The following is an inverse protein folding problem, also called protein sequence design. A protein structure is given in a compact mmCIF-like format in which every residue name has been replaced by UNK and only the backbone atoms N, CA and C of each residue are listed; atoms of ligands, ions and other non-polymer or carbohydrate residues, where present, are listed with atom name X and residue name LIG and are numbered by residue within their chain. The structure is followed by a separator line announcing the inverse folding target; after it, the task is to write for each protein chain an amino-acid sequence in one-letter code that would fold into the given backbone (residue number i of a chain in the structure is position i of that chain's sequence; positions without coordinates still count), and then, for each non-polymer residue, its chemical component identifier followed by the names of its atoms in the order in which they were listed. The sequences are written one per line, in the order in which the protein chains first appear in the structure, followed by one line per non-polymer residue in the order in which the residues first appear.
data_IF_081299877757
#
_entry.id   IF_081299877757
#
_cell.length_a   1.000
_cell.length_b   1.000
_cell.length_c   1.000
_cell.angle_alpha   90.00
_cell.angle_beta   90.00
_cell.angle_gamma   90.00
#
_symmetry.space_group_name_H-M   'P 1'
#
loop_
_entity.id
_entity.type
_entity.pdbx_description
1 polymer ?
#
# COMPACT_ATOMS: atom_id res chain seq x y z
N UNK A 1 -4.50 7.69 -5.38
CA UNK A 1 -3.69 7.73 -4.33
C UNK A 1 -2.26 8.52 -4.08
N UNK A 2 -2.55 10.31 -4.08
CA UNK A 2 -1.36 10.94 -4.17
C UNK A 2 -0.85 11.86 -3.13
N UNK A 3 -1.70 11.38 -2.05
CA UNK A 3 -1.49 11.61 -0.44
C UNK A 3 0.20 10.93 0.08
N UNK A 4 0.61 9.32 -0.24
CA UNK A 4 1.18 8.80 0.03
C UNK A 4 2.80 8.96 0.06
N UNK A 5 3.24 9.75 -1.57
CA UNK A 5 4.34 10.39 -1.57
C UNK A 5 4.84 11.81 -0.90
N UNK A 6 3.61 12.86 -0.50
CA UNK A 6 3.63 14.00 0.66
C UNK A 6 4.14 13.28 2.38
N UNK A 7 3.30 12.38 2.63
CA UNK A 7 3.63 11.54 3.91
C UNK A 7 5.46 11.48 3.95
N UNK A 8 5.27 10.66 2.84
CA UNK A 8 6.79 9.95 2.59
C UNK A 8 7.61 11.16 2.93
N UNK A 9 7.47 12.52 2.16
CA UNK A 9 8.18 13.62 2.37
C UNK A 9 8.60 13.96 3.41
N UNK A 10 7.82 14.00 4.66
CA UNK A 10 7.84 15.12 5.99
C UNK A 10 8.07 13.74 6.85
N UNK A 11 7.69 12.53 7.00
CA UNK A 11 7.85 11.92 7.68
C UNK A 11 9.03 11.17 7.36
N UNK A 12 10.17 10.48 6.68
CA UNK A 12 11.45 10.39 6.86
C UNK A 12 11.88 11.08 7.50
N UNK A 13 12.52 12.13 7.08
CA UNK A 13 13.39 13.54 8.14
C UNK A 13 12.65 13.47 9.56
N UNK A 14 11.89 13.23 10.38
CA UNK A 14 11.13 13.63 11.37
C UNK A 14 11.15 12.08 12.05
N UNK A 15 11.02 11.09 11.62
CA UNK A 15 11.30 10.06 11.89
C UNK A 15 12.70 9.42 12.33
N UNK A 16 13.37 9.59 11.09
CA UNK A 16 15.06 10.20 11.22
C UNK A 16 15.62 10.58 12.62
N UNK A 17 15.12 12.01 12.80
CA UNK A 17 15.06 12.76 14.35
C UNK A 17 14.82 12.05 15.28
N UNK A 18 13.90 11.12 15.68
CA UNK A 18 13.04 11.03 16.72
C UNK A 18 13.89 9.27 16.51
N UNK A 19 14.44 8.70 15.66
CA UNK A 19 15.24 7.59 15.74
C UNK A 19 16.68 7.74 16.28
N UNK A 20 17.31 8.96 16.10
CA UNK A 20 18.73 9.00 16.67
C UNK A 20 18.55 9.97 18.52
N UNK A 21 17.42 9.83 18.40
CA UNK A 21 17.33 10.25 20.16
C UNK A 21 16.61 9.12 20.83
N UNK A 22 16.18 7.89 20.59
CA UNK A 22 15.55 6.89 21.20
C UNK A 22 16.59 6.06 22.04
N UNK A 23 17.27 6.19 23.29
CA UNK A 23 17.30 5.52 24.06
C UNK A 23 16.99 4.08 25.36
N UNK A 24 15.89 3.17 23.64
CA UNK A 24 15.49 1.93 24.64
C UNK A 24 16.77 0.90 24.73
N UNK A 25 16.11 0.39 25.45
CA UNK A 25 17.23 -0.89 25.88
C UNK A 25 17.21 -2.13 24.54
N UNK A 26 16.63 -2.09 24.19
CA UNK A 26 16.37 -2.89 22.80
C UNK A 26 16.99 -2.76 21.47
N UNK A 27 17.96 -1.32 22.08
CA UNK A 27 18.71 -0.72 20.90
C UNK A 27 18.22 0.49 19.96
N UNK A 28 18.36 1.19 19.45
CA UNK A 28 18.42 2.80 18.70
C UNK A 28 17.73 2.87 17.66
N UNK A 29 17.62 1.43 17.42
CA UNK A 29 17.11 1.31 15.72
C UNK A 29 15.22 0.15 15.76
N UNK A 30 15.58 -1.20 16.25
CA UNK A 30 14.33 -1.68 16.28
C UNK A 30 13.38 -1.64 16.71
N UNK A 31 13.53 -0.74 18.07
CA UNK A 31 11.83 -0.60 18.70
C UNK A 31 11.26 0.12 17.43
N UNK A 32 11.94 1.07 17.13
CA UNK A 32 11.15 2.09 16.07
C UNK A 32 10.61 1.03 14.61
N UNK A 33 11.28 0.24 14.33
CA UNK A 33 10.64 -0.79 13.36
C UNK A 33 9.74 -1.93 14.12
N UNK A 34 9.81 -2.30 15.04
CA UNK A 34 8.42 -3.09 15.77
C UNK A 34 7.48 -1.68 15.86
N UNK A 35 7.93 -0.25 16.07
CA UNK A 35 6.48 0.64 16.28
C UNK A 35 5.44 1.14 14.92
N UNK A 36 6.77 0.62 13.61
CA UNK A 36 6.19 1.12 12.65
C UNK A 36 5.46 -0.56 11.57
N UNK A 37 5.65 -1.68 12.36
CA UNK A 37 5.01 -2.81 12.04
C UNK A 37 3.51 -2.82 13.09
N UNK A 38 4.01 -2.54 14.28
CA UNK A 38 2.20 -2.52 15.03
C UNK A 38 1.28 -1.27 14.28
N UNK A 39 1.70 -0.43 13.87
CA UNK A 39 1.39 0.57 13.55
C UNK A 39 0.37 0.16 11.69
N UNK A 40 0.97 -0.35 11.08
CA UNK A 40 1.23 -1.09 9.89
C UNK A 40 -0.25 -2.24 9.93
N UNK A 41 0.32 -2.84 11.58
CA UNK A 41 -0.56 -3.99 11.42
C UNK A 41 -2.14 -3.74 11.62
N UNK A 42 -2.12 -2.44 12.51
CA UNK A 42 -3.39 -1.79 13.02
C UNK A 42 -4.47 -1.11 11.65
N UNK A 43 -3.49 -0.19 10.58
CA UNK A 43 -3.95 -0.05 9.81
C UNK A 43 -4.57 -0.99 8.46
N UNK A 44 -3.54 -2.09 8.56
CA UNK A 44 -3.76 -3.26 7.47
C UNK A 44 -5.56 -3.96 7.75
N UNK A 45 -5.72 -4.14 9.25
CA UNK A 45 -6.68 -4.53 9.35
C UNK A 45 -7.63 -3.69 9.70
N UNK A 46 -7.77 -2.66 9.76
CA UNK A 46 -8.68 -1.34 10.12
C UNK A 46 -9.22 -1.17 8.49
N UNK A 47 -8.40 -1.72 7.30
CA UNK A 47 -8.49 -1.19 6.25
C UNK A 47 -9.55 -2.54 5.84
N UNK A 48 -9.21 -3.72 6.14
CA UNK A 48 -9.98 -5.04 5.87
C UNK A 48 -11.06 -4.79 6.23
N UNK A 49 -11.36 -4.54 7.82
CA UNK A 49 -13.20 -4.53 8.15
C UNK A 49 -13.87 -3.11 7.14
N UNK A 50 -13.04 -2.27 7.05
CA UNK A 50 -13.60 -1.52 6.32
C UNK A 50 -14.30 -2.04 4.72
N UNK A 51 -12.97 -2.62 3.83
CA UNK A 51 -13.05 -3.22 2.79
C UNK A 51 -14.13 -4.36 2.86
N UNK A 52 -15.02 -5.02 4.17
CA UNK A 52 -15.43 -6.55 4.09
C UNK A 52 -16.91 -5.77 3.87
N UNK A 53 -17.16 -4.73 4.42
CA UNK A 53 -18.18 -4.26 4.91
C UNK A 53 -19.21 -4.06 3.53
N UNK A 54 -19.08 -3.56 2.35
CA UNK A 54 -19.46 -3.69 0.83
C UNK A 54 -19.55 -5.21 0.19
N UNK A 55 -19.47 -6.04 0.88
CA UNK A 55 -19.04 -7.56 0.40
C UNK A 55 -20.04 -8.24 1.58
N UNK A 56 -20.77 -8.24 2.44
CA UNK A 56 -21.40 -8.89 3.31
C UNK A 56 -22.70 -8.89 2.26
N UNK A 57 -23.14 -9.53 1.80
CA UNK A 57 -24.51 -10.14 1.62
C UNK A 57 -25.30 -10.35 3.19
N UNK A 58 -26.64 -9.68 3.21
CA UNK A 58 -27.52 -10.00 4.06
C UNK A 58 -27.24 -8.87 5.29
N UNK A 59 -28.61 -7.74 5.90
CA UNK A 59 -29.34 -7.37 7.01
C UNK A 59 -28.54 -6.48 7.67
N UNK A 60 -27.40 -5.23 7.09
CA UNK A 60 -27.42 -4.08 7.61
C UNK A 60 -28.23 -2.71 6.81
N UNK A 61 -28.84 -3.11 5.70
CA UNK A 61 -29.94 -2.42 5.22
C UNK A 61 -30.87 -1.52 6.51
N UNK A 62 -30.60 -1.72 7.51
CA UNK A 62 -31.33 -1.27 8.93
C UNK A 62 -31.13 -0.12 9.59
N UNK A 63 -29.63 0.09 9.10
CA UNK A 63 -28.67 0.74 10.13
C UNK A 63 -28.82 1.62 9.16
N UNK A 64 -29.48 2.85 9.58
CA UNK A 64 -29.47 4.27 8.72
C UNK A 64 -28.50 4.93 9.58
N UNK A 65 -27.36 4.85 8.32
CA UNK A 65 -26.00 5.96 9.25
C UNK A 65 -26.70 6.63 8.06
N UNK A 66 -26.75 7.86 8.64
CA UNK A 66 -27.25 9.00 7.61
C UNK A 66 -26.15 9.41 6.68
N UNK A 67 -26.78 9.43 5.45
CA UNK A 67 -25.82 10.11 4.31
C UNK A 67 -25.84 11.42 4.37
N UNK A 68 -24.61 11.81 5.14
CA UNK A 68 -24.38 13.24 5.00
C UNK A 68 -23.36 13.08 3.57
N UNK A 69 -24.27 13.38 2.31
CA UNK A 69 -23.63 14.18 1.01
C UNK A 69 -23.27 13.07 0.38
N UNK A 70 -23.39 11.68 0.80
CA UNK A 70 -22.98 10.74 -0.41
C UNK A 70 -21.75 9.89 -0.34
N UNK A 71 -21.05 10.32 1.07
CA UNK A 71 -19.83 9.54 1.32
C UNK A 71 -20.78 8.73 2.59
N UNK A 72 -20.62 7.67 1.96
CA UNK A 72 -20.69 5.90 3.04
C UNK A 72 -19.33 6.53 4.45
N UNK A 73 -19.80 6.81 5.67
CA UNK A 73 -18.88 6.73 6.72
C UNK A 73 -17.69 5.29 6.68
N UNK A 74 -17.70 4.46 6.44
CA UNK A 74 -17.26 3.41 5.92
C UNK A 74 -16.06 3.90 4.66
N UNK A 75 -16.45 4.53 3.73
CA UNK A 75 -15.33 5.16 2.83
C UNK A 75 -14.38 6.15 3.64
N UNK A 76 -15.07 6.83 4.55
CA UNK A 76 -13.67 7.73 4.98
C UNK A 76 -12.79 7.23 6.04
N UNK A 77 -13.81 6.50 6.77
CA UNK A 77 -12.75 5.50 7.74
C UNK A 77 -11.59 4.72 6.66
N UNK A 78 -12.38 4.11 5.68
CA UNK A 78 -11.16 2.98 4.49
C UNK A 78 -9.85 4.08 4.51
N UNK A 79 -9.85 5.27 3.78
CA UNK A 79 -9.00 6.57 3.70
C UNK A 79 -8.17 6.61 5.09
N UNK A 80 -9.04 6.83 6.35
CA UNK A 80 -7.78 7.30 7.37
C UNK A 80 -7.15 6.08 7.27
N UNK A 81 -7.50 4.79 7.47
CA UNK A 81 -6.42 3.66 7.67
C UNK A 81 -5.54 3.36 7.00
N UNK A 82 -5.75 3.48 5.71
CA UNK A 82 -5.19 3.56 4.23
C UNK A 82 -3.77 4.43 4.82
N UNK A 83 -3.95 5.59 5.26
CA UNK A 83 -3.39 6.92 5.75
C UNK A 83 -2.14 6.43 6.72
N UNK A 84 -2.87 5.63 7.56
CA UNK A 84 -1.93 5.12 8.76
C UNK A 84 -1.56 3.40 8.09
N UNK A 85 -1.54 2.84 7.49
CA UNK A 85 -0.64 1.60 6.65
C UNK A 85 0.40 2.49 5.86
N UNK A 86 0.20 3.57 4.86
CA UNK A 86 1.34 4.61 4.52
C UNK A 86 2.40 5.30 5.34
N UNK A 87 1.89 5.42 6.33
CA UNK A 87 3.12 5.70 7.84
C UNK A 87 3.78 4.83 8.05
N UNK A 88 3.20 3.93 8.48
CA UNK A 88 4.10 2.17 8.82
C UNK A 88 4.99 1.97 8.28
N UNK A 89 3.92 1.99 6.48
CA UNK A 89 5.67 1.14 5.47
C UNK A 89 6.30 2.29 5.57
N UNK A 90 6.19 3.71 5.79
CA UNK A 90 7.68 4.74 5.75
C UNK A 90 8.44 4.69 6.57
N UNK A 91 7.79 4.37 8.30
CA UNK A 91 8.63 4.29 9.11
C UNK A 91 9.46 2.67 9.44
N UNK A 92 9.02 1.48 8.49
CA UNK A 92 9.44 0.86 8.57
C UNK A 92 11.07 0.92 7.32
N UNK A 93 10.60 0.98 6.36
CA UNK A 93 11.38 1.40 5.41
C UNK A 93 12.83 2.46 5.74
N UNK A 94 12.73 3.63 6.50
CA UNK A 94 13.69 4.51 6.71
C UNK A 94 14.25 4.14 8.03
N UNK A 95 13.81 2.76 9.50
CA UNK A 95 14.38 2.24 10.01
C UNK A 95 14.86 0.90 9.64
N UNK A 96 14.79 -0.13 8.42
CA UNK A 96 15.49 -1.37 8.08
C UNK A 96 16.41 -0.25 7.09
N UNK A 97 16.93 0.92 6.55
CA UNK A 97 17.99 1.38 5.89
C UNK A 97 18.95 1.61 6.39
N UNK A 98 18.93 2.30 7.55
CA UNK A 98 19.48 2.35 8.97
C UNK A 98 20.53 1.56 9.59
N UNK A 99 19.35 0.42 10.01
CA UNK A 99 19.93 -0.73 10.33
C UNK A 99 20.77 -1.74 9.79
N UNK A 100 20.48 -1.60 8.49
CA UNK A 100 21.57 -2.41 7.60
C UNK A 100 22.89 -1.53 7.74
N UNK A 101 22.94 -0.18 7.88
CA UNK A 101 23.93 0.16 8.06
C UNK A 101 25.06 0.07 9.24
N UNK A 102 24.20 -0.23 10.60
CA UNK A 102 24.45 -0.03 11.62
C UNK A 102 25.27 -1.81 12.04
N UNK A 103 24.42 -2.60 11.21
CA UNK A 103 25.15 -4.13 11.51
C UNK A 103 26.12 -4.84 10.30
N UNK A 104 26.09 -4.13 9.22
CA UNK A 104 26.93 -4.81 7.93
C UNK A 104 28.05 -3.84 7.70
N UNK A 105 29.19 -4.83 7.25
CA UNK A 105 30.11 -3.60 6.89
C UNK A 105 29.95 -3.23 4.98
N UNK A 106 30.74 -2.55 4.92
CA UNK A 106 30.19 -1.78 3.42
C UNK A 106 30.34 -2.40 2.27
N UNK A 107 31.10 -3.85 2.16
CA UNK A 107 30.58 -5.11 1.12
C UNK A 107 29.60 -5.48 1.48
N UNK A 108 29.11 -6.07 2.68
CA UNK A 108 27.47 -6.75 2.90
C UNK A 108 26.47 -6.25 3.13
N UNK A 109 26.77 -4.60 3.04
CA UNK A 109 25.35 -3.53 3.23
C UNK A 109 24.63 -3.83 1.28
N UNK A 110 25.82 -4.01 0.17
CA UNK A 110 24.92 -3.92 -0.67
C UNK A 110 24.27 -5.40 -0.82
N UNK A 111 24.88 -6.29 -0.57
CA UNK A 111 24.27 -7.84 -0.86
C UNK A 111 23.01 -7.56 -0.08
N UNK A 112 22.83 -6.96 1.29
CA UNK A 112 21.96 -7.14 1.97
C UNK A 112 20.52 -6.30 1.44
N UNK A 113 21.10 -5.17 1.18
CA UNK A 113 20.27 -4.33 0.32
C UNK A 113 19.63 -4.73 -0.97
N UNK A 114 20.40 -5.50 -1.38
CA UNK A 114 19.37 -6.83 -2.56
C UNK A 114 18.39 -7.74 -2.20
N UNK A 115 19.22 -8.36 -1.56
CA UNK A 115 18.06 -8.90 -0.68
C UNK A 115 16.62 -8.31 -0.39
N UNK A 116 17.14 -7.31 -0.14
CA UNK A 116 15.51 -6.34 0.84
C UNK A 116 14.85 -6.37 -0.49
N UNK A 117 15.61 -5.75 -1.97
CA UNK A 117 14.74 -5.24 -3.18
C UNK A 117 14.62 -6.29 -3.77
N UNK A 118 15.01 -7.83 -3.74
CA UNK A 118 14.60 -8.67 -4.70
C UNK A 118 13.09 -9.08 -3.75
N UNK A 119 13.17 -9.24 -2.57
CA UNK A 119 11.72 -8.79 -1.59
C UNK A 119 10.55 -8.35 -1.51
N UNK A 120 11.28 -7.41 -2.00
CA UNK A 120 9.94 -6.31 -2.32
C UNK A 120 9.41 -6.47 -3.32
N UNK A 121 10.23 -6.70 -4.76
CA UNK A 121 9.92 -7.20 -5.57
C UNK A 121 8.32 -8.04 -5.70
N UNK A 122 8.78 -9.31 -5.32
CA UNK A 122 8.24 -10.82 -4.74
C UNK A 122 6.90 -9.87 -4.25
N UNK A 123 6.67 -9.48 -3.33
CA UNK A 123 5.76 -8.64 -2.65
C UNK A 123 4.91 -8.26 -3.19
N UNK A 124 5.46 -7.00 -4.35
CA UNK A 124 4.54 -6.98 -5.14
C UNK A 124 4.04 -7.44 -6.18
N UNK A 125 4.97 -8.52 -6.57
CA UNK A 125 3.92 -9.65 -7.88
C UNK A 125 3.47 -10.80 -7.46
N UNK A 126 3.26 -10.77 -5.91
CA UNK A 126 2.05 -11.47 -5.04
C UNK A 126 1.14 -10.24 -4.90
N UNK A 127 0.95 -9.74 -4.60
CA UNK A 127 0.47 -8.43 -4.37
C UNK A 127 -0.54 -7.78 -5.69
N UNK A 128 0.05 -7.36 -7.06
CA UNK A 128 -0.95 -7.24 -8.16
C UNK A 128 -1.22 -8.47 -9.11
N UNK A 129 -0.58 -9.60 -8.57
CA UNK A 129 -1.04 -10.65 -9.03
C UNK A 129 -2.10 -11.65 -8.04
N UNK A 130 -2.83 -11.38 -6.80
CA UNK A 130 -3.80 -11.58 -6.20
C UNK A 130 -4.93 -10.65 -6.75
N UNK A 131 -4.55 -9.17 -7.26
CA UNK A 131 -5.46 -8.35 -7.57
C UNK A 131 -5.80 -8.50 -8.54
N UNK A 132 -5.13 -8.69 -9.56
CA UNK A 132 -5.27 -9.21 -10.88
C UNK A 132 -6.50 -10.82 -10.99
N UNK A 133 -6.50 -11.42 -10.20
CA UNK A 133 -7.28 -12.39 -10.49
C UNK A 133 -8.69 -12.23 -9.58
N UNK A 134 -8.49 -11.16 -8.51
CA UNK A 134 -9.92 -10.81 -8.42
C UNK A 134 -10.62 -9.81 -8.71
N UNK A 135 -9.89 -9.11 -9.72
CA UNK A 135 -10.28 -8.41 -10.39
C UNK A 135 -11.22 -9.38 -12.02
N UNK A 136 -10.62 -10.30 -12.32
CA UNK A 136 -10.95 -11.07 -13.02
C UNK A 136 -12.10 -11.72 -12.88
N UNK A 137 -12.35 -12.68 -11.91
CA UNK A 137 -13.37 -12.95 -11.39
C UNK A 137 -14.62 -11.95 -10.73
N UNK A 138 -14.52 -10.68 -10.55
CA UNK A 138 -15.08 -9.95 -9.79
C UNK A 138 -16.06 -9.62 -11.85
N UNK A 139 -15.44 -9.13 -12.76
CA UNK A 139 -15.88 -8.82 -14.32
C UNK A 139 -16.39 -10.39 -14.51
N UNK A 140 -16.13 -11.36 -13.98
CA UNK A 140 -16.82 -12.69 -15.01
C UNK A 140 -18.30 -12.86 -14.13
N UNK A 141 -18.90 -12.13 -13.03
CA UNK A 141 -19.96 -11.94 -12.84
C UNK A 141 -20.81 -11.48 -13.76
N UNK A 142 -21.94 -12.46 -13.55
CA UNK A 142 -22.80 -11.76 -15.23
C UNK A 142 -23.94 -10.43 -15.16
N UNK A 143 -23.92 -9.62 -13.67
CA UNK A 143 -24.67 -8.87 -13.41
C UNK A 143 -24.24 -7.50 -13.70
N UNK A 144 -22.52 -6.97 -14.06
CA UNK A 144 -21.79 -5.94 -13.60
C UNK A 144 -21.61 -6.15 -15.60
N UNK A 145 -22.18 -5.20 -16.98
CA UNK A 145 -21.67 -5.23 -17.77
C UNK A 145 -20.58 -5.42 -18.58
N UNK A 146 -20.51 -6.37 -19.62
CA UNK A 146 -19.76 -6.44 -20.83
C UNK A 146 -19.01 -5.29 -21.27
N UNK A 147 -19.96 -3.95 -21.22
CA UNK A 147 -19.72 -2.67 -21.81
C UNK A 147 -18.10 -1.83 -20.83
N UNK A 148 -17.92 -2.32 -19.68
CA UNK A 148 -17.20 -2.09 -18.76
C UNK A 148 -15.57 -2.73 -18.98
N UNK A 149 -15.55 -3.58 -19.45
CA UNK A 149 -14.70 -4.96 -20.16
C UNK A 149 -14.16 -4.40 -21.35
N UNK A 150 -15.26 -4.01 -22.48
CA UNK A 150 -15.10 -3.49 -23.98
C UNK A 150 -14.19 -2.11 -23.72
N UNK A 151 -14.06 -1.12 -23.20
CA UNK A 151 -13.73 0.24 -22.41
C UNK A 151 -12.77 -0.16 -22.06
N UNK A 152 -12.04 -0.70 -20.91
CA UNK A 152 -10.65 -0.93 -20.50
C UNK A 152 -9.63 -1.34 -21.67
N UNK A 153 -10.00 -3.00 -22.37
CA UNK A 153 -9.50 -3.23 -23.03
C UNK A 153 -9.38 -2.68 -24.52
N UNK A 154 -10.08 -1.85 -24.78
CA UNK A 154 -9.97 -0.42 -25.98
C UNK A 154 -8.74 0.54 -25.67
N UNK A 155 -9.01 1.00 -24.21
CA UNK A 155 -8.37 2.16 -23.47
C UNK A 155 -6.67 1.66 -23.06
N UNK A 156 -6.77 0.26 -22.66
CA UNK A 156 -5.24 -0.28 -23.06
C UNK A 156 -4.21 -1.21 -24.37
N UNK A 157 -5.15 -1.67 -25.38
CA UNK A 157 -5.05 -1.49 -26.78
C UNK A 157 -4.50 -0.06 -27.42
N UNK A 158 -5.25 1.29 -27.07
CA UNK A 158 -4.87 2.09 -27.41
C UNK A 158 -3.69 2.69 -26.46
N UNK A 159 -3.19 2.64 -25.50
CA UNK A 159 -2.07 2.95 -24.65
C UNK A 159 -0.78 2.26 -24.98
N UNK A 160 -1.05 0.60 -25.05
CA UNK A 160 0.02 0.13 -25.96
C UNK A 160 0.61 0.40 -27.17
N UNK A 161 -0.26 0.66 -28.17
CA UNK A 161 -0.49 1.50 -29.32
C UNK A 161 0.40 2.57 -29.54
N UNK A 162 0.11 3.35 -27.92
CA UNK A 162 0.74 4.76 -28.67
C UNK A 162 2.17 4.47 -27.77
N UNK A 163 2.03 3.85 -26.95
CA UNK A 163 3.77 3.11 -26.39
C UNK A 163 4.51 2.37 -27.64
N UNK A 164 4.21 1.89 -28.22
CA UNK A 164 4.51 1.02 -29.22
C UNK A 164 4.93 2.08 -30.99
N UNK A 165 4.06 2.94 -30.81
CA UNK A 165 4.28 4.46 -31.67
C UNK A 165 5.52 5.12 -31.65
N UNK A 166 5.36 5.39 -30.02
CA UNK A 166 6.97 5.93 -29.93
C UNK A 166 8.17 5.39 -29.64
N UNK A 167 8.10 4.00 -29.55
CA UNK A 167 9.09 3.42 -30.04
C UNK A 167 9.80 2.91 -31.08
N UNK A 168 8.92 2.86 -32.71
CA UNK A 168 9.41 3.19 -33.39
C UNK A 168 8.81 4.15 -34.84
N UNK A 169 10.13 4.75 -34.70
CA UNK A 169 10.59 5.67 -35.84
C UNK A 169 9.92 7.30 -36.20
N UNK A 170 10.67 7.84 -35.24
CA UNK A 170 11.76 9.16 -36.51
C UNK A 170 12.38 9.44 -35.05
#
# INVERSE_FOLDING_TARGET
MTIGPIIGFFLQPIIGALSDHATFGYGRRRPIMILGLGIWFVGSFGTLICSIYPLLPVTLKTISFNELNGLSLCDGLFVIFQIIVAIGINLIQVSYRSFILDQFDWIDQTRVTLIGSVMLGLGNVIYYGITSIICLIYLTQPNHDKMFLTNHFNQVIFYLKNIFKISGLQ
#
